data_IF_097921592103
#
_entry.id   IF_097921592103
#
_cell.length_a   1.000
_cell.length_b   1.000
_cell.length_c   1.000
_cell.angle_alpha   90.00
_cell.angle_beta   90.00
_cell.angle_gamma   90.00
#
_symmetry.space_group_name_H-M   'P 1'
#
loop_
_entity.id
_entity.type
_entity.pdbx_description
1 polymer ?
#
# COMPACT_ATOMS: atom_id res chain seq x y z
N UNK A 1 25.46 -10.89 12.05
CA UNK A 1 24.48 -11.23 13.06
C UNK A 1 23.36 -11.11 11.74
N UNK A 2 22.38 -11.74 11.79
CA UNK A 2 21.53 -11.83 10.70
C UNK A 2 19.75 -10.97 11.27
N UNK A 3 19.42 -10.24 10.60
CA UNK A 3 18.07 -9.41 10.67
C UNK A 3 16.64 -10.28 10.95
N UNK A 4 16.37 -9.60 12.39
CA UNK A 4 15.14 -10.25 12.41
C UNK A 4 14.13 -9.55 11.56
N UNK A 5 13.41 -10.29 10.82
CA UNK A 5 12.29 -9.46 10.21
C UNK A 5 11.05 -10.01 10.66
N UNK A 6 9.73 -8.67 11.37
CA UNK A 6 8.23 -9.61 11.47
C UNK A 6 7.35 -9.04 9.92
N UNK A 7 6.68 -10.02 9.55
CA UNK A 7 5.97 -10.15 8.62
C UNK A 7 4.65 -9.93 9.04
N UNK A 8 4.07 -8.69 8.61
CA UNK A 8 2.67 -8.12 8.64
C UNK A 8 1.61 -8.87 7.37
N UNK A 9 0.68 -9.60 7.40
CA UNK A 9 0.01 -9.97 6.14
C UNK A 9 1.01 -11.11 5.67
N UNK A 10 1.65 -12.00 6.38
CA UNK A 10 2.28 -13.08 5.69
C UNK A 10 1.61 -13.68 4.60
N UNK A 11 0.47 -13.62 4.78
CA UNK A 11 -0.53 -14.82 3.75
C UNK A 11 -1.02 -14.52 2.04
N UNK A 12 -0.35 -12.37 2.31
CA UNK A 12 -1.29 -11.97 1.55
C UNK A 12 0.08 -11.49 0.44
N UNK A 13 -0.54 -11.33 -0.92
CA UNK A 13 0.61 -11.07 -1.80
C UNK A 13 1.93 -10.57 -1.68
N UNK A 14 2.14 -10.08 -0.77
CA UNK A 14 3.42 -8.78 -0.67
C UNK A 14 4.27 -10.10 0.49
N UNK A 15 3.06 -10.55 1.60
CA UNK A 15 3.97 -11.30 2.55
C UNK A 15 4.49 -12.50 1.93
N UNK A 16 4.07 -12.93 0.79
CA UNK A 16 4.41 -14.37 0.33
C UNK A 16 5.41 -13.96 -0.76
N UNK A 17 5.63 -12.97 -1.04
CA UNK A 17 6.84 -12.71 -2.03
C UNK A 17 7.61 -11.94 -1.40
N UNK A 18 7.50 -11.41 -0.01
CA UNK A 18 8.89 -11.56 1.16
C UNK A 18 9.13 -12.44 1.54
N UNK A 19 8.75 -13.60 1.78
CA UNK A 19 9.08 -15.09 2.11
C UNK A 19 10.04 -15.48 1.40
N UNK A 20 9.36 -15.26 -0.28
CA UNK A 20 9.86 -16.34 -1.48
C UNK A 20 11.48 -15.26 -1.58
N UNK A 21 11.35 -13.84 -1.39
CA UNK A 21 12.55 -13.11 -1.18
C UNK A 21 13.88 -13.79 0.07
N UNK A 22 13.35 -13.97 1.13
CA UNK A 22 13.88 -14.10 2.62
C UNK A 22 14.76 -15.78 2.44
N UNK A 23 13.67 -16.76 1.79
CA UNK A 23 13.94 -17.87 1.45
C UNK A 23 15.38 -18.03 0.32
N UNK A 24 15.73 -16.99 -0.06
CA UNK A 24 16.84 -17.10 -0.62
C UNK A 24 18.41 -16.31 -0.25
N UNK A 25 17.89 -15.83 0.79
CA UNK A 25 18.67 -14.90 1.72
C UNK A 25 18.52 -14.98 3.40
N UNK A 26 18.48 -16.40 3.62
CA UNK A 26 18.55 -17.46 4.94
C UNK A 26 19.67 -16.90 5.84
N UNK A 27 21.04 -16.50 4.56
CA UNK A 27 22.16 -16.28 5.88
C UNK A 27 22.26 -14.57 6.41
N UNK A 28 21.18 -14.19 5.69
CA UNK A 28 21.78 -12.77 6.22
C UNK A 28 20.18 -12.05 7.08
N UNK A 29 18.99 -12.50 6.86
CA UNK A 29 17.96 -12.75 7.64
C UNK A 29 17.06 -13.91 8.20
N UNK A 30 16.54 -13.27 9.42
CA UNK A 30 15.44 -14.71 9.57
C UNK A 30 14.06 -14.19 9.99
N UNK A 31 12.94 -14.84 9.63
CA UNK A 31 12.05 -14.62 10.11
C UNK A 31 11.83 -14.89 11.30
N UNK A 32 11.02 -13.29 11.98
CA UNK A 32 10.71 -13.42 13.47
C UNK A 32 9.43 -13.77 14.23
N UNK A 33 8.70 -12.72 13.21
CA UNK A 33 7.42 -13.03 13.19
C UNK A 33 6.68 -13.18 12.02
N UNK A 34 5.27 -13.86 11.65
CA UNK A 34 4.35 -13.97 10.98
C UNK A 34 2.57 -14.03 11.11
N UNK A 35 2.21 -13.06 10.30
CA UNK A 35 0.92 -12.49 10.59
C UNK A 35 -0.16 -12.85 9.94
N UNK A 36 -1.15 -13.13 10.11
CA UNK A 36 -2.19 -13.41 9.30
C UNK A 36 -4.01 -13.27 9.70
N UNK A 37 -4.22 -13.10 9.06
CA UNK A 37 -6.12 -12.89 9.55
C UNK A 37 -6.55 -14.04 9.90
N UNK A 38 -7.06 -14.95 8.45
CA UNK A 38 -8.06 -16.09 8.71
C UNK A 38 -7.13 -17.08 8.21
N UNK A 39 -6.40 -17.48 7.09
CA UNK A 39 -5.23 -18.36 6.42
C UNK A 39 -4.65 -19.16 7.31
N UNK A 40 -5.72 -20.11 8.34
CA UNK A 40 -4.38 -20.68 9.22
C UNK A 40 -3.85 -22.09 8.54
N UNK A 41 -4.15 -23.17 7.04
CA UNK A 41 -3.50 -23.45 6.62
C UNK A 41 -2.15 -22.60 5.94
N UNK A 42 -2.24 -21.70 5.72
CA UNK A 42 -1.14 -21.17 4.68
C UNK A 42 -0.16 -20.51 5.94
N UNK A 43 -0.50 -19.80 6.86
CA UNK A 43 0.44 -19.90 8.28
C UNK A 43 0.99 -20.36 9.13
N UNK A 44 0.55 -21.82 8.99
CA UNK A 44 0.92 -23.32 9.78
C UNK A 44 2.01 -23.57 8.34
N UNK A 45 2.00 -23.36 7.25
CA UNK A 45 3.06 -24.27 6.24
C UNK A 45 3.83 -23.25 6.42
N UNK A 46 3.67 -21.95 6.37
CA UNK A 46 5.18 -20.95 6.65
C UNK A 46 5.60 -20.71 7.72
N UNK A 47 4.82 -21.11 8.81
CA UNK A 47 5.72 -21.24 10.25
C UNK A 47 6.65 -22.88 10.13
N UNK A 48 5.63 -23.94 9.41
CA UNK A 48 7.24 -25.04 9.34
C UNK A 48 7.98 -24.65 8.50
N UNK A 49 7.86 -24.50 7.17
CA UNK A 49 8.98 -23.57 7.04
C UNK A 49 10.21 -22.70 7.51
N UNK A 50 9.83 -21.52 8.15
CA UNK A 50 10.35 -20.36 8.39
C UNK A 50 10.94 -20.65 10.13
N UNK A 51 10.19 -21.13 10.46
CA UNK A 51 9.98 -21.55 11.92
C UNK A 51 10.51 -20.25 12.79
N UNK A 52 9.59 -19.22 12.75
CA UNK A 52 9.22 -18.08 13.35
C UNK A 52 9.43 -18.04 15.23
N UNK A 53 9.71 -17.29 15.56
CA UNK A 53 9.31 -17.09 16.99
C UNK A 53 7.98 -17.04 17.62
N UNK A 54 7.57 -16.35 16.83
CA UNK A 54 5.63 -15.63 16.73
C UNK A 54 5.01 -15.78 15.64
N UNK A 55 3.62 -16.66 15.64
CA UNK A 55 2.75 -16.68 14.63
C UNK A 55 1.94 -15.73 14.96
N UNK A 56 0.99 -14.60 14.73
CA UNK A 56 -0.28 -14.05 14.92
C UNK A 56 -1.27 -14.21 14.29
N UNK A 57 -2.34 -14.16 14.52
CA UNK A 57 -3.87 -14.10 13.97
C UNK A 57 -4.85 -12.86 14.76
N UNK A 58 -4.93 -12.63 13.54
CA UNK A 58 -5.68 -11.15 13.68
C UNK A 58 -7.34 -11.44 14.71
N UNK A 59 -7.64 -12.94 14.31
CA UNK A 59 -8.93 -12.95 14.96
C UNK A 59 -8.77 -14.50 16.39
N UNK A 60 -9.29 -14.14 17.50
CA UNK A 60 -9.25 -15.51 18.46
C UNK A 60 -9.60 -16.77 17.72
N UNK A 61 -10.38 -16.89 17.27
CA UNK A 61 -10.68 -17.97 17.00
C UNK A 61 -9.82 -18.71 15.81
N UNK A 62 -9.47 -18.07 15.32
CA UNK A 62 -8.27 -18.38 14.32
C UNK A 62 -6.83 -18.81 15.03
N UNK A 63 -6.35 -17.86 15.60
CA UNK A 63 -5.34 -18.22 16.73
C UNK A 63 -5.50 -19.36 17.48
N UNK A 64 -6.43 -19.69 17.80
CA UNK A 64 -6.65 -20.80 19.04
C UNK A 64 -6.55 -22.04 17.82
N UNK A 65 -7.22 -22.09 16.80
CA UNK A 65 -6.78 -23.24 15.74
C UNK A 65 -5.60 -23.26 15.28
N UNK A 66 -4.66 -22.58 15.08
CA UNK A 66 -3.04 -22.44 15.05
C UNK A 66 -2.70 -22.94 15.82
N UNK A 67 -2.60 -22.43 17.14
CA UNK A 67 -1.96 -22.77 18.27
C UNK A 67 -2.47 -24.61 18.62
N UNK A 68 -3.41 -24.85 18.72
CA UNK A 68 -3.53 -26.66 18.18
C UNK A 68 -2.87 -27.16 17.59
N UNK A 69 -2.97 -26.99 16.34
CA UNK A 69 -1.69 -27.65 15.31
C UNK A 69 -0.38 -27.09 15.26
N UNK A 70 0.00 -26.21 15.41
CA UNK A 70 1.37 -25.90 16.02
C UNK A 70 1.59 -26.79 17.26
N UNK A 71 1.06 -27.02 17.98
CA UNK A 71 1.59 -27.95 19.24
C UNK A 71 1.25 -29.38 18.74
N UNK A 72 0.33 -29.76 17.57
CA UNK A 72 0.19 -31.28 17.24
C UNK A 72 1.51 -31.13 16.17
N UNK A 73 1.92 -30.66 15.53
CA UNK A 73 3.40 -30.67 14.69
C UNK A 73 4.44 -30.21 15.64
N UNK A 74 4.62 -30.34 16.68
CA UNK A 74 5.66 -30.02 17.59
C UNK A 74 6.70 -28.79 16.74
N UNK A 75 5.99 -27.90 16.22
CA UNK A 75 6.98 -26.55 15.73
C UNK A 75 6.76 -25.85 16.76
N UNK A 76 8.25 -25.36 17.19
CA UNK A 76 8.86 -24.11 18.26
C UNK A 76 8.25 -22.93 18.25
N UNK A 77 7.13 -22.81 17.88
CA UNK A 77 6.29 -21.11 17.54
C UNK A 77 5.29 -20.92 18.36
N UNK A 78 5.08 -19.91 19.31
CA UNK A 78 4.36 -19.39 19.75
C UNK A 78 3.35 -18.34 19.56
N UNK A 79 1.99 -18.90 19.51
CA UNK A 79 1.27 -18.53 18.95
C UNK A 79 0.18 -17.97 19.47
N UNK A 80 -0.11 -16.22 19.04
CA UNK A 80 -0.33 -14.86 19.57
C UNK A 80 -1.69 -14.56 19.03
N UNK A 81 -2.78 -13.56 19.17
CA UNK A 81 -3.52 -13.47 18.83
C UNK A 81 -4.19 -11.80 18.75
N UNK A 82 -4.82 -11.42 18.28
CA UNK A 82 -5.53 -9.89 18.64
C UNK A 82 -4.91 -8.97 18.25
N UNK A 83 -4.96 -7.54 18.29
CA UNK A 83 -4.54 -6.04 17.78
C UNK A 83 -3.29 -6.02 18.48
N UNK A 84 -3.36 -5.77 19.86
CA UNK A 84 -2.22 -6.32 20.67
C UNK A 84 -0.65 -7.01 20.57
N UNK A 85 -1.30 -8.28 20.16
CA UNK A 85 -0.48 -9.21 19.52
C UNK A 85 0.38 -8.57 18.63
N UNK A 86 -0.55 -7.72 17.21
CA UNK A 86 0.31 -7.62 15.90
C UNK A 86 1.26 -6.75 16.51
N UNK A 87 0.49 -5.41 17.59
CA UNK A 87 1.77 -4.05 17.91
C UNK A 87 3.11 -4.76 18.70
N UNK A 88 2.82 -5.69 19.16
CA UNK A 88 3.70 -6.47 20.08
C UNK A 88 4.97 -6.75 19.19
N UNK A 89 4.90 -7.61 17.83
CA UNK A 89 5.95 -7.99 17.42
C UNK A 89 6.28 -7.38 16.38
N UNK A 90 5.48 -6.23 16.35
CA UNK A 90 6.29 -5.05 15.38
C UNK A 90 7.15 -4.50 16.52
N UNK A 91 6.75 -4.03 17.67
CA UNK A 91 7.40 -2.97 18.40
C UNK A 91 8.67 -3.65 19.11
N UNK A 92 8.65 -5.34 19.03
CA UNK A 92 9.56 -5.83 19.96
C UNK A 92 10.96 -5.74 19.78
N UNK A 93 11.74 -5.90 20.77
CA UNK A 93 13.22 -4.93 20.94
C UNK A 93 14.08 -6.29 19.53
N UNK A 94 13.96 -7.23 19.42
CA UNK A 94 14.85 -8.25 18.67
C UNK A 94 14.50 -8.07 17.29
N UNK A 95 13.23 -7.15 17.13
CA UNK A 95 13.23 -7.09 15.73
C UNK A 95 13.96 -5.41 14.85
N UNK A 96 14.16 -6.06 13.97
CA UNK A 96 15.11 -5.16 13.08
C UNK A 96 14.38 -4.28 11.95
N UNK A 97 13.55 -5.40 11.29
CA UNK A 97 12.49 -4.66 10.23
C UNK A 97 10.95 -5.00 10.52
N UNK A 98 10.10 -4.57 9.76
CA UNK A 98 8.57 -4.75 9.48
C UNK A 98 8.34 -4.52 8.58
N UNK A 99 7.53 -5.64 8.06
CA UNK A 99 7.61 -5.94 6.84
C UNK A 99 5.64 -5.21 6.90
N UNK A 100 4.99 -4.36 6.36
CA UNK A 100 4.02 -3.85 6.67
C UNK A 100 3.08 -4.04 5.84
N UNK A 101 2.23 -5.29 5.30
CA UNK A 101 2.04 -5.54 4.35
C UNK A 101 0.22 -5.99 4.77
N UNK A 102 -0.29 -5.69 5.88
CA UNK A 102 -1.87 -5.48 6.23
C UNK A 102 -2.64 -4.56 5.27
N UNK A 103 -3.39 -5.37 4.71
CA UNK A 103 -4.33 -4.13 3.83
C UNK A 103 -5.12 -3.14 4.04
N UNK A 104 -5.64 -2.01 4.37
CA UNK A 104 -6.40 -0.80 4.55
C UNK A 104 -5.98 -0.51 5.90
N UNK A 105 -6.61 0.48 6.66
CA UNK A 105 -6.69 1.07 8.00
C UNK A 105 -6.56 0.14 8.91
N UNK A 106 -6.68 -0.94 9.26
CA UNK A 106 -6.29 -2.00 10.07
C UNK A 106 -4.91 -2.44 10.10
N UNK A 107 -3.75 -1.95 9.11
CA UNK A 107 -2.34 -1.95 9.56
C UNK A 107 -1.89 -1.15 10.07
N UNK A 108 -2.38 0.36 10.57
CA UNK A 108 -2.05 1.24 11.07
C UNK A 108 -1.08 1.60 12.51
N UNK A 109 -2.28 0.90 13.13
CA UNK A 109 -1.72 0.60 14.71
C UNK A 109 -0.54 -0.29 14.87
N UNK A 110 -0.01 -1.69 14.01
CA UNK A 110 1.10 -2.21 13.97
C UNK A 110 2.39 -1.35 13.47
N UNK A 111 1.94 -0.44 12.39
CA UNK A 111 3.00 0.57 11.81
C UNK A 111 3.59 1.07 12.28
N UNK A 112 2.33 1.86 13.39
CA UNK A 112 2.44 3.46 14.50
C UNK A 112 4.11 2.39 15.59
N UNK A 113 3.08 1.39 16.16
CA UNK A 113 4.09 0.70 17.18
C UNK A 113 5.44 -0.03 17.09
N UNK A 114 5.43 -0.48 15.41
CA UNK A 114 7.31 -0.38 15.06
C UNK A 114 7.54 1.04 14.59
N UNK A 115 7.11 1.82 14.26
CA UNK A 115 7.20 3.24 14.19
C UNK A 115 7.98 4.20 15.26
N UNK A 116 7.45 3.81 16.51
CA UNK A 116 7.57 4.30 17.98
C UNK A 116 8.70 3.44 18.46
N UNK A 117 9.00 2.30 17.78
CA UNK A 117 10.03 1.48 18.58
C UNK A 117 11.41 1.64 17.52
N UNK A 118 11.52 2.57 16.52
CA UNK A 118 12.35 2.97 15.75
C UNK A 118 13.14 1.95 14.66
N UNK A 119 12.19 0.98 14.32
CA UNK A 119 12.37 0.03 13.47
C UNK A 119 12.33 0.30 11.80
N UNK A 120 13.46 -0.20 10.70
CA UNK A 120 13.05 -0.23 10.07
C UNK A 120 12.00 -0.36 9.14
N UNK A 121 10.61 0.10 9.07
CA UNK A 121 9.49 -0.27 8.16
C UNK A 121 9.62 0.03 6.74
N UNK A 122 9.46 -1.36 6.42
CA UNK A 122 8.94 -1.23 4.54
C UNK A 122 7.18 -1.43 4.51
N UNK A 123 7.24 -0.23 4.11
CA UNK A 123 6.08 0.00 4.07
C UNK A 123 5.33 -0.28 2.88
N UNK A 124 4.52 -1.27 2.36
CA UNK A 124 3.84 -1.83 1.25
C UNK A 124 2.13 -1.39 2.05
N UNK A 125 1.55 -0.80 2.97
CA UNK A 125 0.35 -0.58 3.21
C UNK A 125 0.50 0.74 2.79
N UNK A 126 0.10 1.46 1.65
CA UNK A 126 -0.42 2.80 2.00
C UNK A 126 -1.35 3.66 2.39
N UNK A 127 -2.23 2.51 2.66
CA UNK A 127 -3.47 2.85 3.59
C UNK A 127 -3.27 3.73 5.33
N UNK A 128 -1.92 2.81 5.74
CA UNK A 128 -1.79 3.46 7.11
C UNK A 128 -1.26 4.69 7.06
N UNK A 129 -0.28 5.12 5.92
CA UNK A 129 0.43 6.32 5.72
C UNK A 129 -0.70 7.52 5.21
N UNK A 130 -1.68 7.00 4.09
CA UNK A 130 -2.60 8.05 4.05
C UNK A 130 -3.41 8.27 5.26
N UNK A 131 -3.74 7.53 5.69
CA UNK A 131 -4.51 7.44 7.11
C UNK A 131 -3.55 8.44 8.04
N UNK A 132 -2.72 7.81 8.23
CA UNK A 132 -2.07 7.94 9.42
C UNK A 132 -1.34 9.62 9.16
N UNK A 133 -1.31 10.16 8.01
CA UNK A 133 -0.47 11.29 7.90
C UNK A 133 0.42 11.61 8.42
N UNK A 134 0.65 12.72 9.02
CA UNK A 134 1.21 13.97 9.91
C UNK A 134 1.35 13.07 11.40
N UNK A 135 0.44 12.42 11.79
CA UNK A 135 0.44 11.59 13.30
C UNK A 135 1.82 10.50 12.76
N UNK A 136 1.41 9.70 11.84
CA UNK A 136 2.77 8.81 10.84
C UNK A 136 3.29 9.33 11.20
N UNK A 137 4.13 10.69 10.78
CA UNK A 137 5.55 10.95 10.13
C UNK A 137 6.22 11.34 11.16
N UNK A 138 5.14 12.10 12.43
CA UNK A 138 5.55 12.48 13.54
C UNK A 138 5.60 11.36 15.03
N UNK A 139 5.40 9.80 14.35
CA UNK A 139 5.80 8.87 14.99
C UNK A 139 7.33 7.85 14.48
N UNK A 140 7.09 8.12 13.19
CA UNK A 140 9.20 7.92 12.60
C UNK A 140 9.68 8.50 13.11
N UNK A 141 9.58 10.00 12.87
CA UNK A 141 11.10 10.89 13.41
C UNK A 141 10.87 11.03 14.77
N UNK A 142 9.78 10.56 16.03
CA UNK A 142 10.18 10.51 17.25
C UNK A 142 11.26 8.93 17.66
N UNK A 143 10.54 7.99 17.02
CA UNK A 143 11.06 6.66 17.12
C UNK A 143 12.39 6.67 16.97
N UNK A 144 12.60 7.57 15.48
CA UNK A 144 13.73 7.48 14.82
C UNK A 144 13.84 6.26 13.58
N UNK A 145 12.85 5.91 13.70
CA UNK A 145 12.55 4.62 12.55
C UNK A 145 12.93 5.40 11.11
N UNK A 146 13.62 4.40 10.43
CA UNK A 146 13.62 4.21 9.22
C UNK A 146 12.26 3.57 8.09
N UNK A 147 11.41 4.61 7.31
CA UNK A 147 10.74 4.39 6.57
C UNK A 147 10.90 3.82 5.02
N UNK A 148 10.63 3.30 4.21
CA UNK A 148 10.96 2.96 3.16
C UNK A 148 9.94 2.25 2.39
N UNK A 149 9.14 2.75 1.24
CA UNK A 149 8.45 2.47 0.30
C UNK A 149 8.63 1.20 -0.76
N UNK A 150 7.50 0.03 -0.15
CA UNK A 150 7.27 -1.28 -1.15
C UNK A 150 6.61 -0.85 -2.05
N UNK A 151 5.49 -0.17 -2.38
CA UNK A 151 5.14 0.33 -3.30
C UNK A 151 5.95 0.59 -4.45
N UNK A 152 5.31 0.33 -5.33
CA UNK A 152 6.33 -0.07 -6.97
C UNK A 152 6.38 1.39 -7.29
N UNK A 153 5.78 2.25 -7.61
CA UNK A 153 5.84 3.69 -7.99
C UNK A 153 6.71 4.25 -6.55
N UNK A 154 6.13 4.29 -5.86
CA UNK A 154 7.01 5.35 -4.74
C UNK A 154 8.07 4.53 -4.66
N UNK A 155 8.68 3.22 -4.45
CA UNK A 155 10.41 2.60 -4.76
C UNK A 155 10.99 2.75 -5.42
N UNK A 156 10.36 2.96 -6.97
CA UNK A 156 10.90 3.66 -8.26
C UNK A 156 11.46 4.99 -8.32
N UNK A 157 10.42 6.03 -7.22
CA UNK A 157 10.94 7.00 -7.03
C UNK A 157 11.79 7.29 -5.82
N UNK A 158 11.70 6.94 -5.06
CA UNK A 158 13.01 6.63 -3.39
C UNK A 158 14.38 5.94 -4.50
N UNK A 159 14.11 4.69 -5.32
CA UNK A 159 15.53 4.36 -6.28
C UNK A 159 16.51 5.77 -6.44
N UNK A 160 15.03 7.06 -7.24
CA UNK A 160 15.94 7.84 -8.25
C UNK A 160 15.93 8.85 -7.64
N UNK A 161 16.21 9.11 -6.53
CA UNK A 161 16.43 10.29 -5.82
C UNK A 161 17.76 10.34 -4.97
N UNK A 162 18.35 11.14 -4.49
CA UNK A 162 19.80 11.24 -3.88
C UNK A 162 19.77 10.40 -2.57
N UNK A 163 20.47 9.59 -2.15
CA UNK A 163 21.10 9.13 -0.65
C UNK A 163 20.59 9.84 0.42
N UNK A 164 20.72 10.94 -0.15
CA UNK A 164 20.71 12.28 1.40
C UNK A 164 19.46 12.80 1.57
N UNK A 165 18.11 12.57 2.54
CA UNK A 165 16.97 13.13 2.32
C UNK A 165 16.97 14.48 2.47
N UNK A 166 17.67 15.41 3.46
CA UNK A 166 18.62 16.71 3.14
C UNK A 166 18.24 17.44 2.29
N UNK A 167 18.95 16.55 1.31
CA UNK A 167 18.72 17.39 -0.50
C UNK A 167 18.08 17.61 -1.58
N UNK A 168 16.75 16.89 -1.09
CA UNK A 168 15.33 16.61 -1.81
C UNK A 168 14.71 17.80 -2.11
N UNK A 169 14.93 18.76 -1.37
CA UNK A 169 13.96 20.01 -1.32
C UNK A 169 14.44 20.92 -2.34
N UNK A 170 15.62 21.03 -2.32
CA UNK A 170 16.93 21.93 -2.89
C UNK A 170 16.76 21.48 -4.70
N UNK A 171 16.67 19.85 -4.79
CA UNK A 171 16.72 19.58 -6.15
C UNK A 171 15.97 18.83 -7.02
N UNK A 172 14.65 18.83 -6.37
CA UNK A 172 13.47 17.85 -7.20
C UNK A 172 12.73 19.11 -7.40
N UNK A 173 12.21 18.53 -8.51
CA UNK A 173 11.38 19.55 -9.76
C UNK A 173 10.08 19.04 -9.23
N UNK A 174 9.70 17.94 -9.92
CA UNK A 174 8.77 17.49 -9.83
C UNK A 174 8.61 16.07 -9.47
N UNK A 175 7.95 15.18 -8.89
CA UNK A 175 7.73 13.44 -9.08
C UNK A 175 6.62 13.47 -10.31
N UNK A 176 6.82 12.37 -10.73
CA UNK A 176 5.81 12.07 -11.71
C UNK A 176 5.75 10.36 -11.84
N UNK A 177 4.60 9.94 -11.22
CA UNK A 177 3.98 9.14 -10.67
C UNK A 177 2.94 8.01 -12.26
N UNK A 178 3.73 7.04 -12.62
CA UNK A 178 2.84 6.42 -14.05
C UNK A 178 2.03 5.59 -13.69
N UNK A 179 0.96 5.23 -13.91
CA UNK A 179 0.18 4.67 -13.70
C UNK A 179 -0.18 3.71 -15.22
N UNK A 180 -0.42 2.18 -15.00
CA UNK A 180 -1.18 1.73 -16.33
C UNK A 180 -2.23 1.67 -16.61
N UNK A 181 -2.55 2.73 -16.31
CA UNK A 181 -4.77 3.12 -16.45
C UNK A 181 -5.86 1.95 -16.22
N UNK A 182 -5.34 0.84 -15.64
CA UNK A 182 -6.12 -0.12 -15.54
C UNK A 182 -6.66 -0.16 -16.57
N UNK A 183 -7.91 -1.73 -16.12
CA UNK A 183 -8.06 -2.61 -17.36
C UNK A 183 -9.31 -1.72 -17.74
N UNK A 184 -9.95 -0.20 -18.20
CA UNK A 184 -10.60 0.00 -18.39
C UNK A 184 -10.23 1.92 -19.30
N UNK A 185 -8.64 1.97 -19.46
CA UNK A 185 -8.22 2.85 -20.07
C UNK A 185 -8.41 3.25 -21.38
N UNK A 186 -9.21 2.22 -22.51
CA UNK A 186 -9.35 2.77 -23.50
C UNK A 186 -11.07 2.73 -23.47
N UNK A 187 -11.58 2.21 -22.38
CA UNK A 187 -13.04 2.11 -22.19
C UNK A 187 -13.69 3.12 -22.79
N UNK A 188 -15.31 2.83 -23.45
CA UNK A 188 -16.23 4.32 -23.44
C UNK A 188 -16.56 4.70 -21.88
N UNK A 189 -17.04 5.87 -21.77
CA UNK A 189 -17.38 6.47 -20.42
C UNK A 189 -18.84 5.86 -20.16
N UNK A 190 -19.15 6.18 -20.95
CA UNK A 190 -21.09 5.58 -20.75
C UNK A 190 -21.00 4.24 -21.01
N UNK A 191 -20.18 3.37 -21.03
CA UNK A 191 -20.45 1.98 -20.45
C UNK A 191 -19.83 1.51 -19.27
N UNK A 192 -19.08 2.53 -18.49
CA UNK A 192 -18.76 1.94 -16.93
C UNK A 192 -19.52 1.94 -16.12
N UNK A 193 -20.94 2.59 -15.84
CA UNK A 193 -21.91 2.05 -15.59
C UNK A 193 -22.02 0.61 -15.46
N UNK A 194 -21.76 -0.12 -16.01
CA UNK A 194 -22.31 -1.56 -16.45
C UNK A 194 -21.35 -2.47 -16.26
N UNK A 195 -20.12 -1.46 -16.27
CA UNK A 195 -19.12 -2.55 -15.18
C UNK A 195 -19.24 -3.78 -14.26
N UNK A 196 -18.70 -4.93 -14.21
CA UNK A 196 -19.28 -5.64 -13.38
C UNK A 196 -17.56 -5.90 -12.29
N UNK A 197 -17.75 -6.71 -11.45
CA UNK A 197 -16.76 -7.14 -10.23
C UNK A 197 -15.17 -7.53 -10.98
N UNK A 198 -15.73 -8.48 -11.66
CA UNK A 198 -14.94 -9.85 -12.23
C UNK A 198 -14.25 -8.71 -13.65
N UNK A 199 -14.84 -7.79 -14.50
CA UNK A 199 -14.02 -6.91 -15.15
C UNK A 199 -13.02 -6.04 -14.70
N UNK A 200 -13.26 -5.84 -13.56
CA UNK A 200 -12.07 -4.72 -12.56
C UNK A 200 -11.46 -5.21 -12.00
N UNK A 201 -11.39 -6.25 -11.91
CA UNK A 201 -10.49 -7.25 -11.14
C UNK A 201 -9.74 -8.37 -12.09
N UNK A 202 -10.20 -7.35 -13.48
CA UNK A 202 -8.76 -8.07 -14.50
C UNK A 202 -8.23 -7.47 -14.40
N UNK A 203 -6.82 -6.81 -13.93
CA UNK A 203 -5.38 -6.40 -14.04
C UNK A 203 -4.58 -6.15 -15.44
N UNK A 204 -4.38 -6.11 -16.32
CA UNK A 204 -3.45 -6.30 -17.80
C UNK A 204 -2.94 -6.75 -17.23
N UNK A 205 -1.80 -6.23 -15.97
CA UNK A 205 -0.21 -6.37 -16.13
C UNK A 205 0.34 -6.36 -14.69
N UNK A 206 -0.94 -6.97 -13.80
CA UNK A 206 -0.77 -7.02 -12.35
C UNK A 206 -1.88 -8.57 -12.03
N UNK A 207 -0.99 -9.33 -11.22
CA UNK A 207 -2.33 -10.13 -10.36
C UNK A 207 -2.07 -9.58 -8.85
N UNK A 208 -3.63 -9.15 -8.45
CA UNK A 208 -3.47 -8.48 -7.18
C UNK A 208 -5.04 -9.30 -6.87
N UNK A 209 -4.81 -8.22 -5.51
CA UNK A 209 -6.26 -8.19 -4.05
C UNK A 209 -7.39 -7.46 -5.12
N UNK A 210 -8.59 -8.08 -4.71
CA UNK A 210 -9.60 -7.34 -5.22
C UNK A 210 -9.96 -5.96 -5.34
N UNK A 211 -9.50 -5.69 -3.97
CA UNK A 211 -9.85 -4.12 -3.39
C UNK A 211 -8.65 -3.51 -4.09
N UNK A 212 -7.74 -3.83 -4.13
CA UNK A 212 -6.22 -2.69 -5.40
C UNK A 212 -6.92 -2.55 -6.42
N UNK A 213 -7.65 -4.31 -7.35
CA UNK A 213 -7.80 -4.30 -8.36
C UNK A 213 -8.38 -3.15 -9.15
N UNK A 214 -9.41 -3.17 -8.08
CA UNK A 214 -11.04 -2.09 -8.73
C UNK A 214 -10.21 -0.71 -8.20
N UNK A 215 -9.40 -0.21 -7.24
CA UNK A 215 -8.35 0.84 -7.14
C UNK A 215 -7.93 1.14 -7.89
N UNK A 216 -7.34 0.05 -8.49
CA UNK A 216 -6.84 0.42 -10.38
C UNK A 216 -7.43 0.42 -11.13
N UNK A 217 -8.93 0.23 -11.45
CA UNK A 217 -9.62 0.14 -12.68
C UNK A 217 -10.22 1.17 -12.27
N UNK A 218 -10.51 1.95 -10.94
CA UNK A 218 -11.02 3.75 -11.10
C UNK A 218 -9.70 4.63 -10.92
N UNK A 219 -8.70 4.27 -10.99
CA UNK A 219 -7.70 5.46 -10.76
C UNK A 219 -7.32 5.47 -9.41
N UNK A 220 -8.24 5.11 -8.25
CA UNK A 220 -8.14 5.57 -6.85
C UNK A 220 -7.05 4.88 -6.32
N UNK A 221 -6.51 3.80 -6.43
CA UNK A 221 -4.78 3.64 -6.00
C UNK A 221 -4.31 4.54 -6.71
N UNK A 222 -3.85 5.04 -7.99
CA UNK A 222 -3.18 6.16 -8.59
C UNK A 222 -3.21 7.49 -7.42
N UNK A 223 -5.06 7.70 -6.87
CA UNK A 223 -5.32 8.79 -5.99
C UNK A 223 -4.73 8.71 -4.67
N UNK A 224 -4.21 7.22 -3.65
CA UNK A 224 -4.04 7.28 -2.93
C UNK A 224 -2.65 7.51 -3.14
N UNK A 225 -1.78 6.60 -4.13
CA UNK A 225 0.01 6.60 -4.32
C UNK A 225 -0.04 8.59 -4.37
N UNK A 226 -0.38 9.42 -5.04
CA UNK A 226 -0.46 10.92 -5.26
C UNK A 226 -0.19 11.28 -3.50
N UNK A 227 -1.34 10.61 -2.48
CA UNK A 227 -1.25 11.12 -1.19
C UNK A 227 -0.50 10.50 -0.32
N UNK A 228 -0.41 9.57 -0.81
CA UNK A 228 1.95 8.74 -0.35
C UNK A 228 2.44 9.36 -0.32
N UNK A 229 3.06 9.70 -1.67
CA UNK A 229 4.45 10.68 -1.96
C UNK A 229 4.28 11.65 -1.36
N UNK A 230 3.38 12.21 -1.13
CA UNK A 230 3.53 13.86 -0.65
C UNK A 230 3.50 13.68 0.68
N UNK A 231 3.36 12.91 1.22
CA UNK A 231 3.92 12.06 3.04
C UNK A 231 5.21 11.42 2.68
N UNK A 232 5.83 10.44 1.62
CA UNK A 232 7.28 9.99 1.51
C UNK A 232 8.22 10.78 1.54
N UNK A 233 8.09 11.88 0.52
CA UNK A 233 9.03 12.40 -0.24
C UNK A 233 9.18 13.98 0.71
N UNK A 234 7.88 14.16 1.33
CA UNK A 234 8.15 16.28 1.48
C UNK A 234 7.65 16.91 0.75
N UNK A 235 7.62 16.71 -0.68
CA UNK A 235 7.28 17.71 -2.12
C UNK A 235 5.26 18.05 -1.57
N UNK A 236 5.43 19.02 -2.41
CA UNK A 236 4.14 19.69 -2.39
C UNK A 236 3.20 18.90 -3.01
N UNK A 237 1.59 18.94 -2.59
CA UNK A 237 1.12 18.59 -3.79
C UNK A 237 0.90 18.85 -5.43
N UNK A 238 1.52 20.16 -5.72
CA UNK A 238 1.77 21.04 -7.39
C UNK A 238 3.22 20.84 -7.60
N UNK A 239 3.55 19.40 -6.83
CA UNK A 239 5.14 19.06 -7.51
C UNK A 239 4.92 17.47 -7.77
N UNK A 240 3.62 17.18 -7.81
CA UNK A 240 3.38 15.60 -8.13
C UNK A 240 2.71 15.50 -9.34
N UNK A 241 3.14 15.12 -10.49
CA UNK A 241 1.89 14.67 -11.35
C UNK A 241 1.83 13.31 -11.86
N UNK A 242 0.81 13.18 -12.60
CA UNK A 242 0.48 11.62 -13.11
C UNK A 242 0.33 11.50 -14.71
N UNK A 243 0.87 10.43 -14.98
CA UNK A 243 0.86 10.37 -16.28
C UNK A 243 1.11 8.82 -16.39
N UNK A 244 -0.24 8.05 -17.61
CA UNK A 244 -0.48 6.79 -18.11
C UNK A 244 0.64 6.26 -18.86
N UNK A 245 1.27 5.11 -17.99
CA UNK A 245 2.25 4.15 -19.09
C UNK A 245 1.54 2.90 -18.94
N UNK A 246 0.70 2.47 -19.98
CA UNK A 246 0.22 1.40 -19.99
C UNK A 246 0.70 0.13 -20.26
N UNK A 247 2.22 -0.06 -20.57
CA UNK A 247 3.02 -1.03 -20.09
C UNK A 247 3.98 -1.37 -18.90
N UNK A 248 3.94 -0.59 -18.25
CA UNK A 248 4.03 -0.49 -16.70
C UNK A 248 5.72 -0.78 -16.19
N UNK A 249 6.37 -0.36 -17.50
CA UNK A 249 7.90 -0.68 -17.23
C UNK A 249 8.83 -0.18 -16.89
N UNK A 250 8.10 1.59 -16.81
CA UNK A 250 8.50 2.35 -16.23
C UNK A 250 7.79 3.03 -14.86
N UNK A 251 8.67 2.60 -13.88
CA UNK A 251 7.57 2.91 -12.31
C UNK A 251 7.01 3.73 -11.81
N UNK A 252 8.08 4.47 -11.96
CA UNK A 252 8.43 6.29 -11.83
C UNK A 252 9.20 6.96 -12.11
N UNK A 253 9.15 8.24 -12.06
CA UNK A 253 10.29 9.57 -12.49
C UNK A 253 10.49 10.42 -11.51
N UNK A 254 11.69 10.90 -11.23
CA UNK A 254 12.16 12.23 -10.80
C UNK A 254 12.70 12.98 -11.67
N UNK A 255 12.19 14.07 -11.91
CA UNK A 255 12.69 15.69 -12.58
C UNK A 255 12.99 16.40 -11.75
N UNK A 256 14.34 17.06 -11.91
CA UNK A 256 14.89 17.62 -11.15
C UNK A 256 15.09 19.46 -11.84
N UNK A 257 15.58 19.84 -10.87
CA UNK A 257 15.39 21.21 -11.08
C UNK A 257 16.58 21.88 -12.17
N UNK A 258 17.13 20.79 -12.55
CA UNK A 258 18.31 21.29 -14.21
C UNK A 258 17.56 20.32 -14.99
N UNK A 259 16.63 19.95 -15.19
CA UNK A 259 15.44 19.41 -16.22
C UNK A 259 16.06 17.59 -16.48
N UNK A 260 16.82 17.60 -15.81
CA UNK A 260 16.79 16.05 -16.24
C UNK A 260 15.77 15.08 -15.69
N UNK A 261 15.38 13.75 -15.93
CA UNK A 261 14.67 13.01 -15.40
C UNK A 261 15.48 11.81 -15.17
N UNK A 262 15.23 11.36 -13.44
CA UNK A 262 15.86 9.62 -13.42
C UNK A 262 14.82 9.18 -13.34
N UNK A 263 14.31 7.92 -14.02
CA UNK A 263 13.88 6.60 -14.07
C UNK A 263 13.73 5.48 -13.63
N UNK A 264 13.44 4.88 -12.79
CA UNK A 264 13.32 3.51 -11.70
C UNK A 264 12.64 2.79 -13.56
N UNK A 265 13.24 1.79 -14.30
CA UNK A 265 12.77 0.38 -14.49
C UNK A 265 12.84 -0.73 -14.34
N UNK A 266 12.16 -1.73 -14.47
CA UNK A 266 11.69 -3.04 -14.12
C UNK A 266 10.62 -4.17 -14.21
N UNK A 267 10.52 -5.28 -14.89
CA UNK A 267 9.37 -6.23 -14.93
C UNK A 267 8.62 -5.44 -13.59
N UNK A 268 7.16 -6.16 -14.04
CA UNK A 268 6.50 -5.82 -13.21
C UNK A 268 6.52 -7.05 -11.93
N UNK A 269 7.21 -7.01 -11.02
CA UNK A 269 7.26 -7.86 -9.92
C UNK A 269 7.78 -7.09 -8.73
N UNK A 270 7.05 -7.30 -7.60
CA UNK A 270 7.08 -6.91 -5.95
C UNK A 270 7.94 -7.06 -5.58
N UNK A 271 9.00 -8.24 -6.51
CA UNK A 271 9.98 -8.53 -5.44
C UNK A 271 11.24 -8.18 -5.64
N UNK A 272 10.90 -7.28 -6.50
CA UNK A 272 12.21 -6.06 -6.58
C UNK A 272 11.94 -5.23 -6.30
N UNK A 273 11.08 -4.60 -5.46
CA UNK A 273 11.13 -3.36 -4.12
C UNK A 273 11.37 -3.86 -2.68
N UNK A 274 10.71 -5.35 -2.60
CA UNK A 274 10.74 -6.01 -1.32
C UNK A 274 12.38 -6.21 -1.13
N UNK A 275 13.20 -6.66 -2.43
CA UNK A 275 14.32 -7.00 -2.14
C UNK A 275 15.27 -6.03 -2.45
N UNK A 276 15.27 -4.74 -2.43
CA UNK A 276 15.68 -3.05 -2.19
C UNK A 276 15.24 -2.75 -0.89
N UNK A 277 14.20 -2.82 -0.29
CA UNK A 277 14.03 -2.57 0.95
C UNK A 277 14.55 -3.13 2.02
N UNK A 278 14.13 -4.44 1.78
CA UNK A 278 14.98 -5.31 2.97
C UNK A 278 16.24 -5.21 3.06
N UNK A 279 17.56 -5.06 1.70
CA UNK A 279 18.48 -4.81 1.76
C UNK A 279 19.28 -3.37 1.91
N UNK A 280 18.57 -2.18 2.09
CA UNK A 280 19.02 -1.18 2.00
C UNK A 280 19.98 -0.94 2.82
N UNK A 281 21.24 -0.10 2.38
CA UNK A 281 20.81 0.60 1.10
C UNK A 281 21.73 -0.46 0.08
N UNK A 282 22.01 -1.35 0.12
CA UNK A 282 22.95 -2.10 -0.61
C UNK A 282 21.51 -3.18 -1.47
N UNK A 283 21.79 -3.54 -2.60
CA UNK A 283 21.11 -4.45 -3.44
C UNK A 283 21.49 -5.93 -3.39
N UNK A 284 20.30 -6.87 -3.20
CA UNK A 284 20.30 -8.50 -3.10
C UNK A 284 19.18 -8.62 -4.27
N UNK A 285 20.23 -10.20 -4.71
CA UNK A 285 18.80 -10.94 -5.42
C UNK A 285 17.23 -11.06 -5.55
N UNK A 286 16.52 -10.45 -6.43
CA UNK A 286 15.29 -10.67 -5.90
C UNK A 286 14.73 -12.02 -6.71
N UNK A 287 15.20 -12.50 -7.46
CA UNK A 287 14.48 -13.32 -7.32
C UNK A 287 13.42 -13.47 -9.31
N UNK A 288 12.99 -11.73 -9.35
CA UNK A 288 12.83 -11.33 -10.85
C UNK A 288 13.32 -11.39 -11.75
N UNK A 289 12.44 -12.02 -12.95
CA UNK A 289 13.14 -11.68 -14.07
C UNK A 289 13.67 -10.38 -14.93
N UNK A 290 14.88 -10.27 -15.33
CA UNK A 290 15.46 -9.03 -15.43
C UNK A 290 14.38 -8.62 -17.14
N UNK A 291 14.70 -6.91 -17.39
CA UNK A 291 14.12 -6.91 -18.53
C UNK A 291 15.05 -7.31 -19.98
N UNK A 292 14.80 -7.88 -20.62
CA UNK A 292 15.03 -7.60 -22.19
C UNK A 292 15.15 -7.05 -22.78
N UNK A 293 16.13 -6.11 -22.52
CA UNK A 293 15.89 -4.57 -23.86
C UNK A 293 16.13 -4.94 -25.54
N UNK A 294 16.60 -6.20 -25.87
CA UNK A 294 16.28 -6.53 -27.12
C UNK A 294 15.39 -7.15 -27.62
N UNK A 295 14.53 -7.45 -26.70
CA UNK A 295 13.02 -7.89 -26.92
C UNK A 295 12.25 -7.07 -26.49
N UNK A 296 12.01 -5.57 -25.98
CA UNK A 296 11.30 -4.78 -25.52
C UNK A 296 10.90 -4.12 -26.05
N UNK A 297 9.01 -3.88 -26.10
CA UNK A 297 8.22 -3.72 -26.92
C UNK A 297 8.08 -1.71 -26.75
N UNK A 298 7.81 -0.60 -28.25
CA UNK A 298 7.59 0.52 -27.63
C UNK A 298 6.84 0.72 -26.28
N UNK A 299 7.89 1.57 -25.63
CA UNK A 299 7.00 2.22 -24.83
C UNK A 299 6.23 3.71 -24.99
N UNK A 300 5.18 3.45 -24.56
CA UNK A 300 3.98 4.83 -24.63
C UNK A 300 4.04 5.23 -23.17
N UNK A 301 3.24 6.72 -23.79
CA UNK A 301 2.85 7.75 -22.36
C UNK A 301 1.18 8.46 -22.94
N UNK A 302 0.45 8.40 -22.12
CA UNK A 302 -0.65 9.13 -22.20
C UNK A 302 -0.49 10.18 -20.99
N UNK A 303 -1.21 11.69 -21.28
CA UNK A 303 -1.51 12.83 -20.20
C UNK A 303 -2.57 12.05 -19.54
N UNK A 304 -2.69 12.38 -18.34
CA UNK A 304 -3.83 12.29 -18.00
C UNK A 304 -5.28 12.93 -18.29
N UNK A 305 -4.85 14.58 -19.04
CA UNK A 305 -5.86 15.02 -19.31
C UNK A 305 -6.32 15.37 -20.43
N UNK A 306 -6.01 13.74 -21.28
CA UNK A 306 -6.41 13.46 -22.49
C UNK A 306 -7.46 12.71 -22.51
N UNK A 307 -7.74 11.93 -23.99
CA UNK A 307 -8.37 10.86 -24.32
C UNK A 307 -9.82 10.12 -23.87
N UNK A 308 -10.55 11.37 -22.88
CA UNK A 308 -11.46 11.20 -22.13
C UNK A 308 -11.16 10.62 -20.57
N UNK A 309 -9.64 10.88 -20.11
CA UNK A 309 -9.55 9.89 -18.71
C UNK A 309 -10.06 11.03 -17.77
N UNK A 310 -10.29 12.22 -17.88
CA UNK A 310 -10.64 13.39 -15.92
C UNK A 310 -11.98 12.69 -16.27
N UNK A 311 -13.11 12.01 -16.99
CA UNK A 311 -14.70 11.64 -16.95
C UNK A 311 -14.72 10.17 -16.56
N UNK A 312 -13.52 9.70 -17.32
CA UNK A 312 -13.44 8.35 -17.16
C UNK A 312 -12.65 7.69 -15.60
N UNK A 313 -11.94 8.39 -15.14
CA UNK A 313 -11.03 8.38 -13.66
C UNK A 313 -11.39 9.31 -12.45
N UNK A 314 -12.70 9.92 -12.38
CA UNK A 314 -12.82 11.59 -11.92
C UNK A 314 -12.34 11.14 -10.16
N UNK A 315 -12.10 10.17 -9.80
CA UNK A 315 -11.70 9.83 -8.44
C UNK A 315 -10.08 10.29 -8.42
N UNK A 316 -9.64 10.81 -9.50
CA UNK A 316 -8.09 10.76 -9.22
C UNK A 316 -7.61 12.00 -8.66
N UNK A 317 -8.61 13.29 -9.35
CA UNK A 317 -8.65 14.72 -8.40
C UNK A 317 -9.05 14.77 -7.19
N UNK A 318 -9.51 13.39 -6.32
CA UNK A 318 -9.80 13.60 -4.65
C UNK A 318 -8.32 13.61 -3.90
N UNK A 319 -7.38 12.95 -4.56
CA UNK A 319 -6.38 13.07 -4.25
C UNK A 319 -5.18 14.32 -3.72
N UNK A 320 -5.63 15.84 -4.53
CA UNK A 320 -5.11 16.68 -4.60
C UNK A 320 -6.58 17.43 -3.60
N UNK A 321 -7.81 17.51 -3.80
CA UNK A 321 -8.52 18.03 -3.07
C UNK A 321 -8.27 17.43 -1.83
N UNK A 322 -8.11 16.51 -1.04
CA UNK A 322 -8.15 16.36 -0.23
C UNK A 322 -6.74 16.70 0.79
N UNK A 323 -5.50 16.61 -0.09
CA UNK A 323 -4.34 17.38 0.29
C UNK A 323 -4.65 18.63 0.11
N UNK A 324 -4.82 18.99 -0.12
CA UNK A 324 -5.85 20.70 -0.04
C UNK A 324 -6.44 21.18 1.19
N UNK A 325 -7.16 20.05 1.83
CA UNK A 325 -8.26 20.53 2.57
C UNK A 325 -7.61 20.29 4.17
N UNK A 326 -8.28 20.20 4.68
CA UNK A 326 -8.07 20.19 6.29
C UNK A 326 -7.49 19.07 6.61
N UNK A 327 -6.44 18.67 7.57
CA UNK A 327 -6.04 17.69 8.09
C UNK A 327 -6.99 16.37 8.63
N UNK A 328 -6.68 15.23 7.62
CA UNK A 328 -7.47 14.07 8.51
C UNK A 328 -8.71 13.97 6.93
N UNK A 329 -8.16 14.72 6.00
CA UNK A 329 -9.28 14.80 4.82
C UNK A 329 -9.00 13.51 3.97
N UNK A 330 -7.48 13.13 3.97
CA UNK A 330 -7.30 11.75 3.49
C UNK A 330 -7.93 10.69 3.83
N UNK A 331 -7.88 10.71 5.22
CA UNK A 331 -8.29 9.40 5.91
C UNK A 331 -9.71 9.56 5.29
N UNK A 332 -10.94 9.90 5.73
CA UNK A 332 -12.27 10.24 5.02
C UNK A 332 -12.00 9.63 4.21
N UNK A 333 -11.14 9.93 2.96
CA UNK A 333 -11.81 9.40 2.06
C UNK A 333 -11.26 8.05 1.34
N UNK A 334 -10.13 7.88 2.19
CA UNK A 334 -9.88 5.85 2.66
C UNK A 334 -11.09 5.68 3.22
N UNK A 335 -11.46 6.26 3.87
CA UNK A 335 -12.52 5.27 4.45
C UNK A 335 -13.56 5.15 3.61
N UNK A 336 -14.31 6.13 2.56
CA UNK A 336 -14.88 6.09 1.39
C UNK A 336 -14.86 5.55 0.96
N UNK A 337 -13.61 4.93 -0.01
CA UNK A 337 -12.86 4.22 -1.12
C UNK A 337 -13.41 2.83 -0.72
N UNK A 338 -12.56 2.45 0.62
CA UNK A 338 -12.85 1.12 0.95
C UNK A 338 -13.84 0.43 0.77
N UNK A 339 -15.05 1.69 1.73
CA UNK A 339 -16.51 1.22 2.01
C UNK A 339 -17.06 0.55 0.24
N UNK A 340 -16.97 1.78 -0.29
CA UNK A 340 -17.83 2.20 -1.80
C UNK A 340 -17.35 0.61 -2.91
N UNK A 341 -15.78 0.58 -2.64
CA UNK A 341 -15.03 -0.78 -3.49
C UNK A 341 -16.07 -2.24 -2.52
N UNK A 342 -16.05 -2.23 -1.10
CA UNK A 342 -16.66 -3.20 -1.19
C UNK A 342 -18.09 -2.97 -1.55
N UNK A 343 -18.81 -2.56 -1.49
CA UNK A 343 -20.22 -2.40 -1.65
C UNK A 343 -20.13 -3.01 -2.95
N UNK A 344 -19.31 -2.18 -4.34
CA UNK A 344 -19.71 -2.39 -5.37
C UNK A 344 -19.22 -3.68 -5.77
N UNK A 345 -17.88 -4.53 -4.82
CA UNK A 345 -17.54 -5.86 -5.06
C UNK A 345 -18.70 -6.84 -4.68
N UNK A 346 -19.59 -6.40 -3.78
CA UNK A 346 -20.66 -7.32 -3.37
C UNK A 346 -21.77 -6.76 -4.52
N UNK A 347 -21.55 -6.27 -5.61
CA UNK A 347 -22.94 -6.33 -6.23
C UNK A 347 -23.82 -5.10 -5.64
N UNK A 348 -23.51 -3.92 -4.80
CA UNK A 348 -24.71 -3.64 -4.31
C UNK A 348 -24.64 -2.10 -4.88
N UNK A 349 -23.70 -1.50 -5.28
CA UNK A 349 -23.41 -0.26 -5.68
C UNK A 349 -23.02 -0.75 -7.76
N UNK A 350 -23.27 -0.09 -8.56
CA UNK A 350 -22.67 0.34 -9.48
C UNK A 350 -21.33 0.59 -9.34
N UNK A 351 -20.19 0.41 -10.57
CA UNK A 351 -18.96 1.25 -10.86
C UNK A 351 -18.42 2.56 -10.70
N UNK A 352 -19.27 3.48 -11.41
CA UNK A 352 -19.66 4.54 -11.32
C UNK A 352 -20.04 5.46 -10.16
N UNK A 353 -21.30 4.54 -9.00
CA UNK A 353 -21.16 4.81 -8.21
C UNK A 353 -20.41 5.01 -6.80
N UNK A 354 -19.19 4.52 -7.23
CA UNK A 354 -17.95 4.48 -6.33
C UNK A 354 -17.64 5.82 -6.07
N UNK A 355 -17.02 6.87 -7.08
CA UNK A 355 -16.99 8.49 -7.13
C UNK A 355 -17.71 8.64 -6.32
N UNK A 356 -19.35 8.44 -6.60
CA UNK A 356 -20.05 9.45 -5.97
C UNK A 356 -20.22 8.86 -4.20
N UNK A 357 -19.90 7.95 -3.74
CA UNK A 357 -20.05 7.52 -2.60
C UNK A 357 -18.87 8.69 -1.82
N UNK A 358 -17.70 8.10 -2.92
CA UNK A 358 -16.34 8.79 -2.12
C UNK A 358 -17.06 10.61 -1.87
N UNK A 359 -17.49 11.55 -2.98
CA UNK A 359 -17.87 12.83 -3.06
C UNK A 359 -18.15 13.20 -2.38
N UNK A 360 -19.76 12.32 -1.93
CA UNK A 360 -20.28 12.55 -0.74
C UNK A 360 -20.00 12.78 0.69
N UNK A 361 -19.02 11.15 0.94
CA UNK A 361 -18.74 11.24 1.85
C UNK A 361 -17.71 12.23 2.24
N UNK A 362 -17.14 12.82 1.86
CA UNK A 362 -15.65 14.02 1.62
C UNK A 362 -16.96 15.27 2.15
N UNK A 363 -18.05 15.92 1.30
CA UNK A 363 -18.56 16.90 2.05
C UNK A 363 -19.68 16.93 3.17
N UNK A 364 -19.66 15.45 3.52
CA UNK A 364 -20.16 15.36 4.72
C UNK A 364 -19.69 15.46 6.02
N UNK A 365 -18.72 14.58 5.96
CA UNK A 365 -17.48 14.19 7.28
C UNK A 365 -16.66 15.77 7.12
N UNK A 366 -16.62 16.47 7.72
CA UNK A 366 -15.32 17.54 8.24
C UNK A 366 -14.71 17.19 9.18
N UNK A 367 -12.99 16.86 9.01
CA UNK A 367 -12.22 16.39 9.98
C UNK A 367 -11.76 17.30 11.11
N UNK A 368 -11.72 17.22 12.26
CA UNK A 368 -11.00 18.32 13.33
C UNK A 368 -9.59 17.64 13.58
N UNK A 369 -8.56 17.85 12.56
CA UNK A 369 -7.34 17.61 12.27
C UNK A 369 -6.74 16.74 13.32
N UNK A 370 -6.74 15.70 13.35
CA UNK A 370 -6.44 14.29 14.38
C UNK A 370 -4.79 14.40 14.81
N UNK A 371 -4.75 14.42 16.04
CA UNK A 371 -3.43 14.55 16.44
C UNK A 371 -2.90 13.18 17.36
N UNK A 372 -3.43 12.23 17.08
CA UNK A 372 -3.53 11.19 17.82
C UNK A 372 -4.02 9.46 16.95
N UNK A 373 -3.57 8.36 17.15
CA UNK A 373 -4.25 6.94 16.88
C UNK A 373 -5.49 7.01 17.08
N UNK A 374 -5.98 6.80 18.53
CA UNK A 374 -7.65 6.99 19.09
C UNK A 374 -8.37 8.19 18.12
N UNK A 375 -7.75 9.51 17.85
CA UNK A 375 -8.31 10.60 16.97
C UNK A 375 -8.92 10.15 15.28
N UNK A 376 -7.99 9.50 15.01
CA UNK A 376 -7.57 8.73 13.43
C UNK A 376 -8.91 7.50 13.07
N UNK A 377 -8.34 6.94 14.12
CA UNK A 377 -9.76 5.64 14.52
C UNK A 377 -11.24 5.93 14.43
N UNK A 378 -11.63 7.28 15.44
CA UNK A 378 -12.71 7.61 15.43
C UNK A 378 -13.10 8.29 14.08
N UNK A 379 -12.28 8.89 13.57
CA UNK A 379 -12.49 9.66 12.23
C UNK A 379 -12.57 8.67 11.04
N UNK A 380 -11.94 7.45 11.24
CA UNK A 380 -12.41 6.59 10.25
C UNK A 380 -13.46 5.39 10.69
N UNK A 381 -13.72 5.20 11.80
CA UNK A 381 -15.51 4.81 12.17
C UNK A 381 -16.16 5.83 11.44
N UNK A 382 -16.42 6.78 11.54
CA UNK A 382 -17.12 8.24 11.36
C UNK A 382 -17.18 8.11 9.98
N UNK A 383 -16.43 8.47 9.04
CA UNK A 383 -16.67 8.10 7.52
C UNK A 383 -16.56 6.99 7.00
N UNK A 384 -16.29 5.69 7.39
CA UNK A 384 -16.83 4.44 7.26
C UNK A 384 -18.37 4.26 7.46
N UNK A 385 -19.05 4.76 8.67
CA UNK A 385 -20.43 4.93 8.84
C UNK A 385 -21.35 6.05 7.77
N UNK A 386 -20.50 7.01 7.23
CA UNK A 386 -21.24 7.77 6.59
C UNK A 386 -21.54 7.47 5.19
N UNK A 387 -20.16 6.79 4.64
CA UNK A 387 -19.99 5.88 3.56
C UNK A 387 -20.67 4.78 3.03
N UNK A 388 -21.01 4.07 4.07
CA UNK A 388 -22.02 3.28 4.20
C UNK A 388 -23.46 3.32 4.03
N UNK A 389 -23.91 4.82 4.72
CA UNK A 389 -25.14 5.85 4.65
C UNK A 389 -25.09 6.17 3.29
N UNK A 390 -24.10 6.37 2.32
CA UNK A 390 -24.06 6.95 1.17
C UNK A 390 -23.77 5.70 0.13
N UNK A 391 -23.55 5.07 -0.02
CA UNK A 391 -23.68 3.31 -0.08
C UNK A 391 -24.99 3.11 -0.36
N UNK A 392 -25.74 2.93 0.56
CA UNK A 392 -27.22 2.61 0.94
C UNK A 392 -28.13 3.47 -0.06
N UNK A 393 -27.56 4.49 -0.25
CA UNK A 393 -28.54 5.63 -0.78
C UNK A 393 -28.11 5.71 -2.40
N UNK A 394 -27.49 4.65 -2.98
CA UNK A 394 -26.89 4.20 -4.55
C UNK A 394 -28.08 3.26 -4.87
N UNK A 395 -28.28 2.65 -4.12
CA UNK A 395 -29.13 1.15 -4.10
C UNK A 395 -30.91 1.69 -5.11
N UNK A 396 -31.45 2.84 -4.04
CA UNK A 396 -32.53 3.19 -4.36
C UNK A 396 -32.81 4.08 -5.40
#
# INVERSE_FOLDING_TARGET
>A
MKQNITILGSTGSIGTNTLDVLSKHMDRFQVFALTASKQVDLILAQCAQFKPKFAVMAQEDAGRLLAERIKAEGLPVEVRWGPEALDFVSAHEEVHAVMAAIVGAAGLSPCLAAAHAGKRLLLANKEALVVGGEVFLSAVKKGGAVLLPIDSEHSAVFQSLPENPATWADRIDQIILTASGGPFRARDVASLKNVTPEEACAHPNWVMGRKISVDSATMMNKALEVIEARYLFGVSPAQISVVIHPQSIIHSMVKYKDTSIVAQLGTPDMRVPIAYGLSWPERITSGAQTLDFHNLKPMSFEAIDDHGHPERFPGLKLAWQSLSAASGTCAVLNAANEIAVEAFLNKQIRFDQIHRVNTETLAKVQPQSPQSLPDLLALDAQSRATASEMARACRA
#
